data_IF_832704128457
#
_entry.id   IF_832704128457
#
_cell.length_a   1.000
_cell.length_b   1.000
_cell.length_c   1.000
_cell.angle_alpha   90.00
_cell.angle_beta   90.00
_cell.angle_gamma   90.00
#
_symmetry.space_group_name_H-M   'P 1'
#
loop_
_entity.id
_entity.type
_entity.pdbx_description
1 polymer ?
#
# COMPACT_ATOMS: atom_id res chain seq x y z
N UNK A 1 22.46 5.29 10.15
CA UNK A 1 22.88 3.95 10.55
C UNK A 1 23.41 4.07 11.76
N UNK A 2 24.91 4.93 11.88
CA UNK A 2 25.10 4.76 13.45
C UNK A 2 24.23 5.56 14.64
N UNK A 3 23.61 6.59 14.59
CA UNK A 3 22.29 6.65 15.36
C UNK A 3 21.25 6.03 15.28
N UNK A 4 20.62 5.17 14.55
CA UNK A 4 19.88 4.02 14.79
C UNK A 4 20.60 2.79 15.69
N UNK A 5 21.58 2.42 15.11
CA UNK A 5 22.00 1.55 16.08
C UNK A 5 22.02 1.69 17.62
N UNK A 6 22.66 3.21 17.97
CA UNK A 6 22.35 3.75 19.03
C UNK A 6 21.42 3.98 20.08
N UNK A 7 20.07 4.36 19.01
CA UNK A 7 18.85 4.22 19.51
C UNK A 7 18.29 2.61 19.77
N UNK A 8 18.74 1.93 18.92
CA UNK A 8 18.04 0.40 19.23
C UNK A 8 18.69 0.01 20.31
N UNK A 9 19.95 0.47 21.02
CA UNK A 9 20.96 0.17 22.30
C UNK A 9 19.72 0.31 23.43
N UNK A 10 19.33 1.40 23.01
CA UNK A 10 18.36 2.13 24.49
C UNK A 10 17.09 1.62 24.48
N UNK A 11 16.54 2.11 25.95
CA UNK A 11 15.17 1.79 26.13
C UNK A 11 14.17 2.57 26.40
N UNK A 12 14.38 3.64 25.39
CA UNK A 12 13.57 4.64 24.64
C UNK A 12 12.39 4.43 23.59
N UNK A 13 11.32 4.60 23.64
CA UNK A 13 10.61 4.49 22.93
C UNK A 13 9.99 3.44 21.83
N UNK A 14 9.62 2.42 22.85
CA UNK A 14 9.44 0.58 22.40
C UNK A 14 8.91 0.45 21.33
N UNK A 15 7.69 1.91 21.42
CA UNK A 15 6.45 1.47 20.15
C UNK A 15 7.13 1.78 18.99
N UNK A 16 8.87 2.52 18.32
CA UNK A 16 9.65 2.79 17.41
C UNK A 16 10.19 1.76 17.00
N UNK A 17 10.90 0.81 17.78
CA UNK A 17 11.53 0.10 17.66
C UNK A 17 11.63 -0.56 15.83
N UNK A 18 10.43 -1.01 15.71
CA UNK A 18 10.21 -1.49 14.19
C UNK A 18 10.65 -0.85 13.14
N UNK A 19 10.22 0.63 12.89
CA UNK A 19 10.22 1.57 12.74
C UNK A 19 11.80 1.80 12.48
N UNK A 20 12.91 1.75 13.54
CA UNK A 20 14.06 2.23 13.48
C UNK A 20 14.82 0.77 12.81
N UNK A 21 14.36 -0.41 13.01
CA UNK A 21 15.16 -1.69 12.64
C UNK A 21 14.90 -1.21 11.09
N UNK A 22 13.70 -1.12 10.52
CA UNK A 22 13.27 -1.38 9.09
C UNK A 22 13.97 -0.87 8.67
N UNK A 23 14.03 0.71 9.26
CA UNK A 23 14.94 2.19 8.36
C UNK A 23 16.68 1.64 8.49
N UNK A 24 17.02 1.00 9.51
CA UNK A 24 18.14 0.86 9.22
C UNK A 24 18.88 -0.53 8.54
N UNK A 25 18.01 -1.04 8.07
CA UNK A 25 17.84 -2.33 7.36
C UNK A 25 17.79 -1.92 6.05
N UNK A 26 17.21 -0.66 5.40
CA UNK A 26 16.93 0.13 4.34
C UNK A 26 18.60 1.23 4.34
N UNK A 27 18.91 1.49 5.23
CA UNK A 27 19.63 2.17 4.86
C UNK A 27 21.16 1.64 4.53
N UNK A 28 21.46 0.19 5.51
CA UNK A 28 22.40 -0.75 4.57
C UNK A 28 22.40 -1.53 3.63
N UNK A 29 21.02 -1.35 3.18
CA UNK A 29 20.78 -1.65 1.63
C UNK A 29 21.50 -0.65 0.57
N UNK A 30 20.98 0.48 0.90
CA UNK A 30 21.53 1.74 -0.08
C UNK A 30 22.78 1.77 -0.18
N UNK A 31 23.58 1.70 1.24
CA UNK A 31 24.76 1.53 1.11
C UNK A 31 25.66 0.06 0.67
N UNK A 32 24.57 -0.31 -0.32
CA UNK A 32 25.41 -1.52 -0.72
C UNK A 32 25.87 -2.80 0.43
N UNK A 33 25.62 -2.57 1.22
CA UNK A 33 25.75 -3.54 2.55
C UNK A 33 24.82 -4.62 2.62
N UNK A 34 24.25 -5.37 1.72
CA UNK A 34 23.28 -6.41 1.30
C UNK A 34 23.64 -7.25 2.54
N UNK A 35 24.55 -8.16 2.62
CA UNK A 35 24.53 -8.82 3.60
C UNK A 35 24.42 -8.57 5.51
N UNK A 36 24.80 -7.39 5.73
CA UNK A 36 24.26 -6.95 6.70
C UNK A 36 22.78 -6.32 7.28
N UNK A 37 22.84 -5.68 5.82
CA UNK A 37 20.96 -5.54 5.81
C UNK A 37 20.21 -7.03 5.79
N UNK A 38 20.30 -7.86 5.59
CA UNK A 38 19.77 -9.05 6.20
C UNK A 38 19.82 -9.30 7.44
N UNK A 39 21.25 -9.44 7.89
CA UNK A 39 21.02 -9.71 9.05
C UNK A 39 20.23 -8.96 9.86
N UNK A 40 20.39 -7.80 9.87
CA UNK A 40 19.92 -6.71 10.90
C UNK A 40 18.07 -6.95 10.76
N UNK A 41 17.89 -7.57 9.62
CA UNK A 41 16.29 -7.45 9.19
C UNK A 41 16.27 -8.93 10.02
N UNK A 42 16.80 -10.18 10.37
CA UNK A 42 17.01 -11.07 10.86
C UNK A 42 16.26 -11.03 12.09
N UNK A 43 17.66 -9.99 12.87
CA UNK A 43 17.27 -9.35 14.01
C UNK A 43 16.56 -8.62 14.79
N UNK A 44 15.74 -8.00 13.69
CA UNK A 44 14.50 -7.09 13.90
C UNK A 44 13.41 -8.31 13.95
N UNK A 45 13.14 -9.13 13.45
CA UNK A 45 12.21 -10.00 14.22
C UNK A 45 11.91 -11.25 15.33
N UNK A 46 13.64 -11.14 16.01
CA UNK A 46 13.16 -11.69 16.92
C UNK A 46 13.49 -10.97 18.46
N UNK A 47 13.13 -9.58 18.06
CA UNK A 47 12.93 -8.05 18.77
C UNK A 47 11.49 -8.74 19.55
N UNK A 48 10.88 -8.56 20.70
CA UNK A 48 9.50 -8.42 21.00
C UNK A 48 8.87 -7.27 20.89
N UNK A 49 9.69 -5.67 20.56
CA UNK A 49 9.08 -4.73 20.68
C UNK A 49 8.96 -4.20 19.06
N UNK A 50 9.30 -5.01 18.73
CA UNK A 50 8.62 -5.16 16.97
C UNK A 50 7.26 -5.55 16.80
N UNK A 51 5.99 -4.36 16.80
CA UNK A 51 5.28 -4.94 16.67
C UNK A 51 4.19 -5.03 15.22
N UNK A 52 3.09 -5.76 15.14
CA UNK A 52 2.17 -5.82 13.86
C UNK A 52 2.86 -5.11 12.44
N UNK A 53 2.17 -3.85 12.13
CA UNK A 53 2.91 -3.60 10.54
C UNK A 53 4.32 -3.73 10.87
N UNK A 54 5.33 -3.20 11.50
CA UNK A 54 6.71 -2.95 11.26
C UNK A 54 6.81 -4.63 11.05
N UNK A 55 6.34 -5.40 11.89
CA UNK A 55 6.84 -7.15 11.48
C UNK A 55 6.29 -7.55 10.43
N UNK A 56 5.31 -7.15 9.80
CA UNK A 56 5.31 -7.83 8.56
C UNK A 56 5.97 -7.28 7.26
N UNK A 57 6.11 -5.80 7.82
CA UNK A 57 6.99 -5.26 6.90
C UNK A 57 8.74 -5.51 6.78
N UNK A 58 8.93 -5.93 8.17
CA UNK A 58 10.50 -6.60 8.14
C UNK A 58 10.19 -8.00 7.31
N UNK A 59 9.31 -9.05 7.44
CA UNK A 59 8.90 -10.13 7.54
C UNK A 59 9.29 -10.08 5.35
N UNK A 60 8.67 -8.97 4.64
CA UNK A 60 8.49 -8.78 3.30
C UNK A 60 9.80 -8.35 3.11
N UNK A 61 10.52 -7.35 3.78
CA UNK A 61 12.16 -7.04 3.36
C UNK A 61 12.85 -7.97 3.76
N UNK A 62 13.00 -9.43 4.59
CA UNK A 62 13.63 -10.56 4.33
C UNK A 62 13.57 -11.42 2.87
N UNK A 63 12.47 -11.84 2.96
CA UNK A 63 11.84 -12.44 1.95
C UNK A 63 12.70 -11.83 0.71
N UNK A 64 12.60 -10.33 0.19
CA UNK A 64 13.33 -10.05 -0.82
C UNK A 64 14.71 -9.93 -1.14
N UNK A 65 15.26 -9.61 0.48
CA UNK A 65 17.20 -9.52 0.44
C UNK A 65 17.44 -11.22 0.35
N UNK A 66 16.90 -12.53 0.42
CA UNK A 66 17.09 -13.67 0.74
C UNK A 66 17.03 -13.75 -1.02
N UNK A 67 15.89 -13.69 -2.04
CA UNK A 67 15.99 -13.69 -3.54
C UNK A 67 16.87 -13.13 -4.13
N UNK A 68 17.21 -11.78 -3.37
CA UNK A 68 18.22 -10.76 -3.82
C UNK A 68 19.65 -11.74 -3.93
N UNK A 69 19.97 -12.01 -2.73
CA UNK A 69 21.72 -12.61 -2.04
C UNK A 69 21.52 -14.39 -3.07
N UNK A 70 20.36 -14.65 -2.90
CA UNK A 70 20.38 -16.06 -3.81
C UNK A 70 20.51 -16.18 -5.48
N UNK A 71 20.21 -14.56 -6.05
CA UNK A 71 20.44 -14.45 -6.96
C UNK A 71 21.78 -14.36 -7.62
N UNK A 72 22.41 -13.67 -6.44
CA UNK A 72 23.55 -12.92 -5.94
C UNK A 72 24.42 -14.22 -6.61
N UNK A 73 24.43 -15.18 -5.48
CA UNK A 73 25.17 -16.17 -5.63
C UNK A 73 25.00 -17.10 -6.72
N UNK A 74 24.36 -17.44 -7.23
CA UNK A 74 23.88 -18.09 -8.92
C UNK A 74 24.66 -17.44 -9.79
N UNK A 75 24.92 -16.20 -9.49
CA UNK A 75 25.35 -15.13 -10.97
C UNK A 75 27.46 -15.61 -10.48
N UNK A 76 27.54 -15.74 -9.27
CA UNK A 76 29.02 -15.56 -8.87
C UNK A 76 29.68 -17.55 -9.12
N UNK A 77 28.62 -18.24 -9.08
CA UNK A 77 28.95 -19.99 -8.98
C UNK A 77 28.38 -20.28 -11.01
N UNK A 78 28.13 -19.03 -11.51
CA UNK A 78 27.47 -19.50 -13.10
C UNK A 78 28.63 -19.20 -13.80
N UNK A 79 29.99 -19.46 -13.94
CA UNK A 79 30.87 -19.71 -14.82
C UNK A 79 30.97 -21.22 -15.54
N UNK A 80 29.93 -21.76 -16.30
CA UNK A 80 29.44 -22.76 -16.51
C UNK A 80 28.55 -23.11 -16.57
N UNK A 81 27.98 -23.40 -17.94
CA UNK A 81 26.63 -23.54 -18.75
C UNK A 81 26.14 -24.66 -18.49
N UNK A 82 24.97 -25.06 -17.39
CA UNK A 82 23.94 -25.52 -17.71
C UNK A 82 22.48 -25.09 -16.74
N UNK A 83 21.66 -25.19 -17.85
CA UNK A 83 20.57 -24.49 -17.50
C UNK A 83 19.41 -25.45 -16.39
N UNK A 84 20.11 -25.71 -15.43
CA UNK A 84 19.57 -26.38 -14.00
C UNK A 84 18.32 -26.05 -13.68
N UNK A 85 17.68 -26.64 -13.59
CA UNK A 85 16.09 -26.77 -12.61
C UNK A 85 16.24 -25.84 -11.63
N UNK A 86 15.05 -24.67 -12.03
CA UNK A 86 15.08 -23.34 -11.34
C UNK A 86 14.45 -23.80 -9.16
N UNK A 87 15.52 -24.20 -8.65
CA UNK A 87 15.45 -24.47 -7.56
C UNK A 87 14.58 -22.76 -6.95
N UNK A 88 13.50 -23.68 -5.88
CA UNK A 88 12.62 -22.30 -5.42
C UNK A 88 13.52 -21.86 -4.52
N UNK A 89 13.16 -20.21 -4.17
CA UNK A 89 13.60 -19.40 -3.60
C UNK A 89 13.47 -20.40 -1.95
N UNK A 90 15.20 -20.49 -1.40
CA UNK A 90 15.19 -20.76 -0.08
C UNK A 90 14.28 -19.85 0.78
N UNK A 91 13.54 -20.28 1.73
CA UNK A 91 12.91 -19.40 2.55
C UNK A 91 13.06 -20.15 4.32
N UNK A 92 13.34 -19.10 5.18
CA UNK A 92 13.46 -19.50 6.69
C UNK A 92 12.19 -19.94 6.61
N UNK A 93 12.03 -21.35 8.09
CA UNK A 93 11.04 -22.21 8.04
C UNK A 93 9.59 -21.39 8.45
N UNK A 94 9.78 -20.52 9.02
CA UNK A 94 8.48 -19.58 9.68
C UNK A 94 7.92 -18.75 8.24
N UNK A 95 8.64 -18.45 7.33
CA UNK A 95 7.72 -17.78 6.30
C UNK A 95 7.07 -19.05 5.52
N UNK A 96 7.56 -20.42 5.51
CA UNK A 96 6.76 -21.61 4.76
C UNK A 96 5.36 -21.58 5.71
N UNK A 97 5.09 -21.46 6.82
CA UNK A 97 4.08 -21.24 7.37
C UNK A 97 3.01 -21.21 6.76
N UNK A 98 1.34 -21.25 6.75
CA UNK A 98 0.74 -21.29 6.29
C UNK A 98 0.24 -19.81 6.77
N UNK A 99 -0.25 -19.01 7.76
CA UNK A 99 -0.31 -17.75 8.03
C UNK A 99 0.53 -17.02 7.82
N UNK A 100 1.68 -17.26 7.90
CA UNK A 100 2.86 -16.05 7.47
C UNK A 100 2.92 -16.30 6.32
N UNK A 101 2.66 -17.00 5.32
CA UNK A 101 2.52 -16.73 3.91
C UNK A 101 1.63 -16.30 3.33
N UNK A 102 0.04 -16.42 4.14
CA UNK A 102 -0.73 -15.51 4.15
C UNK A 102 -1.00 -14.12 4.46
N UNK A 103 -0.38 -13.81 5.87
CA UNK A 103 0.07 -12.25 6.11
C UNK A 103 0.54 -11.77 5.35
N UNK A 104 2.12 -12.31 4.62
CA UNK A 104 2.42 -11.93 3.35
C UNK A 104 2.14 -11.76 1.88
N UNK A 105 0.68 -12.70 1.51
CA UNK A 105 0.19 -12.86 0.42
C UNK A 105 -0.69 -10.89 0.14
N UNK A 106 -0.79 -11.04 -1.50
CA UNK A 106 -0.89 -9.57 -1.74
C UNK A 106 -2.88 -9.69 -1.85
N UNK A 107 -3.65 -8.81 -1.18
CA UNK A 107 -5.27 -9.26 -1.03
C UNK A 107 -5.56 -8.57 -2.42
N UNK A 108 -6.89 -9.61 -2.12
CA UNK A 108 -7.77 -9.27 -3.60
C UNK A 108 -7.24 -8.07 -4.50
N UNK A 109 -7.11 -7.41 -5.55
CA UNK A 109 -7.08 -5.99 -5.79
C UNK A 109 -8.52 -5.81 -6.94
N UNK A 110 -9.35 -5.24 -6.59
CA UNK A 110 -10.51 -4.31 -7.55
C UNK A 110 -10.08 -3.50 -8.48
N UNK A 111 -10.24 -2.86 -9.48
CA UNK A 111 -10.03 -1.68 -10.31
C UNK A 111 -11.35 -1.04 -10.67
N UNK A 112 -11.62 0.28 -10.23
CA UNK A 112 -13.12 1.25 -10.70
C UNK A 112 -11.97 2.35 -11.43
N UNK A 113 -12.39 2.73 -12.20
CA UNK A 113 -12.19 3.58 -13.27
C UNK A 113 -13.64 4.82 -12.66
N UNK A 114 -12.51 6.10 -13.22
CA UNK A 114 -13.66 7.15 -13.08
C UNK A 114 -12.94 8.17 -13.85
N UNK A 115 -13.94 9.19 -14.53
CA UNK A 115 -13.28 10.92 -14.56
C UNK A 115 -12.70 11.45 -13.90
N UNK A 116 -11.12 11.84 -13.67
CA UNK A 116 -10.61 12.91 -13.18
C UNK A 116 -10.67 14.39 -13.57
N UNK A 117 -10.52 15.41 -12.26
CA UNK A 117 -11.19 16.68 -12.59
C UNK A 117 -9.51 17.30 -12.55
N UNK A 118 -9.11 17.84 -14.15
CA UNK A 118 -8.09 17.97 -14.42
C UNK A 118 -7.70 19.74 -13.56
N UNK A 119 -6.63 20.09 -13.20
CA UNK A 119 -6.08 21.31 -11.97
C UNK A 119 -5.77 20.83 -10.71
N UNK A 120 -6.63 19.91 -10.25
CA UNK A 120 -6.81 19.66 -8.82
C UNK A 120 -5.05 19.31 -8.51
N UNK A 121 -4.12 20.63 -8.80
CA UNK A 121 -2.80 19.82 -7.91
C UNK A 121 -3.19 20.43 -6.38
N UNK A 122 -3.25 19.43 -5.59
CA UNK A 122 -3.69 19.18 -4.08
C UNK A 122 -3.40 17.96 -3.66
N UNK A 123 -3.30 17.80 -2.49
CA UNK A 123 -2.58 16.60 -1.54
C UNK A 123 -3.98 15.43 -2.17
N UNK A 124 -5.23 15.94 -2.61
CA UNK A 124 -6.17 14.76 -2.89
C UNK A 124 -6.84 14.92 -4.03
N UNK A 125 -6.74 13.86 -4.86
CA UNK A 125 -7.52 13.71 -6.08
C UNK A 125 -9.06 13.59 -6.27
N UNK A 126 -9.73 13.82 -7.11
CA UNK A 126 -11.12 14.39 -7.06
C UNK A 126 -11.42 14.03 -8.45
N UNK A 127 -13.06 13.26 -8.46
CA UNK A 127 -13.51 12.53 -9.57
C UNK A 127 -15.23 12.96 -10.00
N UNK A 128 -15.47 12.77 -10.87
CA UNK A 128 -16.89 12.85 -11.68
C UNK A 128 -17.56 11.39 -11.42
N UNK A 129 -18.76 11.83 -10.75
CA UNK A 129 -19.72 10.77 -10.28
C UNK A 129 -20.86 11.26 -10.55
N UNK A 130 -21.46 10.40 -11.49
CA UNK A 130 -23.48 10.58 -10.79
C UNK A 130 -23.84 11.32 -9.71
N UNK A 131 -24.82 12.06 -10.03
CA UNK A 131 -25.51 12.57 -8.33
C UNK A 131 -25.88 11.51 -7.83
N UNK A 132 -26.26 11.10 -6.90
CA UNK A 132 -27.49 10.35 -5.77
C UNK A 132 -28.37 10.94 -6.30
N UNK A 133 -29.49 9.91 -7.19
CA UNK A 133 -30.69 10.37 -7.33
C UNK A 133 -31.13 10.40 -8.56
N UNK A 134 -29.87 10.64 -9.85
CA UNK A 134 -30.71 10.52 -11.37
C UNK A 134 -30.53 8.88 -11.74
N UNK A 135 -31.22 7.78 -11.59
CA UNK A 135 -31.65 6.60 -11.93
C UNK A 135 -31.46 6.90 -13.40
N UNK A 136 -30.91 6.65 -14.15
CA UNK A 136 -29.98 6.22 -15.56
C UNK A 136 -29.41 4.75 -15.71
N UNK A 137 -30.18 3.75 -16.36
CA UNK A 137 -29.20 2.78 -16.50
C UNK A 137 -28.28 2.97 -17.46
N UNK A 138 -26.93 3.48 -17.44
CA UNK A 138 -25.81 3.84 -18.39
C UNK A 138 -24.97 2.28 -18.65
N UNK A 139 -25.68 1.18 -19.18
CA UNK A 139 -25.02 -0.08 -19.95
C UNK A 139 -23.52 0.25 -19.98
N UNK A 140 -22.65 -1.06 -18.84
CA UNK A 140 -21.58 -1.30 -19.06
C UNK A 140 -21.17 -1.31 -20.90
N UNK A 141 -20.38 -0.66 -21.23
CA UNK A 141 -19.61 -1.16 -22.55
C UNK A 141 -18.55 -1.97 -22.18
N UNK A 142 -18.06 -3.12 -22.63
CA UNK A 142 -16.92 -4.26 -22.22
C UNK A 142 -15.54 -3.70 -22.92
N UNK A 143 -15.00 -3.51 -21.99
CA UNK A 143 -13.33 -2.80 -22.61
C UNK A 143 -13.07 -3.93 -23.48
N UNK A 144 -12.60 -4.19 -24.67
CA UNK A 144 -11.60 -4.62 -25.73
C UNK A 144 -10.61 -3.54 -26.02
N UNK A 145 -9.30 -3.69 -25.65
CA UNK A 145 -7.98 -3.42 -26.16
C UNK A 145 -7.76 -3.89 -28.05
N UNK A 146 -7.53 -3.83 -29.32
CA UNK A 146 -5.89 -3.41 -29.27
C UNK A 146 -5.55 -2.00 -29.88
N UNK A 147 -4.38 -2.00 -29.27
CA UNK A 147 -3.04 -1.47 -30.22
C UNK A 147 -3.25 -0.51 -31.44
N UNK A 148 -2.21 0.48 -31.40
CA UNK A 148 -1.62 1.10 -32.19
C UNK A 148 -1.59 2.92 -32.32
N UNK A 149 -0.53 3.24 -32.32
CA UNK A 149 -0.33 4.98 -32.15
C UNK A 149 -0.39 5.14 -34.13
N UNK A 150 -0.30 6.50 -34.58
CA UNK A 150 0.27 7.50 -34.98
C UNK A 150 0.43 8.70 -34.31
N UNK A 151 1.54 9.26 -34.44
CA UNK A 151 2.46 10.24 -34.98
C UNK A 151 1.79 11.74 -35.62
N UNK A 152 1.74 12.25 -34.57
CA UNK A 152 2.71 13.85 -34.99
C UNK A 152 1.69 14.70 -35.88
N UNK A 153 1.07 16.06 -35.32
CA UNK A 153 0.47 17.47 -35.45
C UNK A 153 0.54 18.42 -34.08
N UNK A 154 1.90 19.49 -34.90
CA UNK A 154 1.69 20.53 -33.64
C UNK A 154 0.84 21.50 -34.72
N UNK A 155 0.55 22.90 -33.77
CA UNK A 155 0.46 24.15 -34.03
C UNK A 155 0.29 25.12 -32.56
N UNK A 156 0.56 26.20 -32.42
CA UNK A 156 0.37 26.84 -31.30
C UNK A 156 0.31 27.86 -30.23
N UNK A 157 0.81 27.82 -29.20
CA UNK A 157 0.81 29.09 -27.98
C UNK A 157 0.46 29.81 -28.42
N UNK A 158 -1.07 30.40 -27.86
CA UNK A 158 -0.58 31.70 -26.95
C UNK A 158 -2.21 32.16 -26.11
N UNK A 159 -2.52 31.89 -25.69
CA UNK A 159 -3.62 33.15 -24.62
C UNK A 159 -3.69 33.12 -23.42
N UNK A 160 -3.53 34.46 -22.63
CA UNK A 160 -3.38 34.20 -21.22
C UNK A 160 -3.91 33.97 -20.14
N UNK A 161 -3.23 33.61 -18.89
CA UNK A 161 -3.56 33.46 -17.65
C UNK A 161 -4.56 33.88 -17.01
N UNK A 162 -5.96 33.34 -16.93
CA UNK A 162 -6.40 34.03 -16.10
C UNK A 162 -6.94 32.82 -14.98
N UNK A 163 -6.66 32.59 -14.09
CA UNK A 163 -7.27 31.86 -12.70
C UNK A 163 -8.76 31.03 -12.77
N UNK A 164 -9.18 29.77 -13.44
CA UNK A 164 -10.12 29.39 -13.37
C UNK A 164 -10.78 29.27 -12.14
N UNK A 165 -11.70 29.75 -11.82
CA UNK A 165 -12.61 29.41 -11.07
C UNK A 165 -12.90 28.03 -11.10
N UNK A 166 -13.44 27.00 -10.28
CA UNK A 166 -13.57 25.84 -10.70
C UNK A 166 -15.36 25.80 -11.44
N UNK A 167 -14.73 25.40 -12.53
CA UNK A 167 -16.50 24.95 -12.95
C UNK A 167 -17.07 24.47 -12.71
N UNK A 168 -18.64 24.99 -12.19
CA UNK A 168 -19.33 23.85 -11.51
C UNK A 168 -19.66 22.55 -12.42
N UNK A 169 -19.71 21.32 -11.56
CA UNK A 169 -19.95 20.02 -12.11
C UNK A 169 -21.18 20.35 -12.92
N UNK A 170 -20.78 19.42 -14.14
CA UNK A 170 -21.60 19.18 -15.32
C UNK A 170 -23.13 18.27 -14.82
N UNK A 171 -24.50 18.97 -15.00
CA UNK A 171 -25.63 18.68 -14.32
C UNK A 171 -25.78 17.38 -14.12
N UNK A 172 -26.26 17.13 -13.12
CA UNK A 172 -26.30 15.28 -13.08
C UNK A 172 -24.95 14.95 -12.19
N UNK A 173 -23.67 15.46 -11.91
CA UNK A 173 -22.43 14.75 -12.15
C UNK A 173 -22.07 15.84 -10.98
N UNK A 174 -21.92 14.81 -9.69
CA UNK A 174 -21.01 15.52 -8.39
C UNK A 174 -19.41 15.21 -8.37
N UNK A 175 -18.56 15.92 -7.39
CA UNK A 175 -17.34 15.79 -7.51
C UNK A 175 -16.87 15.22 -5.97
N UNK A 176 -16.60 14.06 -5.99
CA UNK A 176 -15.74 13.08 -4.85
C UNK A 176 -14.86 12.61 -5.07
N UNK A 177 -14.59 12.81 -3.76
CA UNK A 177 -13.01 11.55 -3.36
C UNK A 177 -13.25 10.65 -4.10
N UNK A 178 -11.90 9.80 -3.69
CA UNK A 178 -11.82 8.32 -3.93
C UNK A 178 -12.75 7.45 -3.20
N UNK A 179 -12.60 7.70 -1.94
CA UNK A 179 -13.12 7.21 -0.93
C UNK A 179 -14.80 6.39 -1.30
N UNK A 180 -15.73 7.89 -1.34
CA UNK A 180 -16.81 8.10 -1.95
C UNK A 180 -16.92 7.31 -3.11
N UNK A 181 -16.09 7.48 -4.06
CA UNK A 181 -16.29 6.75 -5.60
C UNK A 181 -16.09 5.45 -5.15
N UNK A 182 -15.16 4.88 -4.57
CA UNK A 182 -15.41 3.60 -4.11
C UNK A 182 -16.83 2.47 -3.48
N UNK A 183 -17.54 3.87 -2.72
CA UNK A 183 -18.58 3.74 -1.66
C UNK A 183 -19.46 2.97 -2.54
N UNK A 184 -19.51 4.32 -3.57
CA UNK A 184 -20.88 4.61 -4.92
C UNK A 184 -20.22 2.97 -5.56
N UNK A 185 -19.48 2.55 -6.45
CA UNK A 185 -19.19 1.26 -6.63
C UNK A 185 -19.67 0.26 -5.93
N UNK A 186 -19.54 -0.04 -4.81
CA UNK A 186 -20.10 -1.18 -4.09
C UNK A 186 -21.18 -1.03 -3.81
N UNK A 187 -22.10 -0.05 -3.88
CA UNK A 187 -23.20 -0.20 -3.51
C UNK A 187 -24.21 -0.06 -5.11
N UNK A 188 -23.48 0.15 -6.08
CA UNK A 188 -23.83 -0.40 -7.38
C UNK A 188 -24.22 -1.79 -7.47
N UNK A 189 -25.43 -2.04 -9.02
CA UNK A 189 -25.75 -3.25 -8.48
C UNK A 189 -24.68 -4.10 -8.93
N UNK A 190 -23.83 -3.40 -9.84
CA UNK A 190 -22.36 -3.98 -10.48
C UNK A 190 -21.62 -4.58 -9.52
N UNK A 191 -21.55 -3.66 -8.80
CA UNK A 191 -20.72 -3.87 -7.23
C UNK A 191 -21.57 -4.38 -5.82
N UNK A 192 -22.58 -5.22 -6.20
CA UNK A 192 -23.36 -6.06 -5.60
C UNK A 192 -24.37 -5.54 -4.46
N UNK A 193 -24.39 -3.93 -4.94
CA UNK A 193 -25.71 -3.57 -4.02
C UNK A 193 -25.61 -3.18 -2.39
N UNK A 194 -24.42 -3.19 -1.88
CA UNK A 194 -23.54 -3.42 -0.71
C UNK A 194 -24.07 -1.79 0.46
N UNK A 195 -24.43 -1.37 1.17
CA UNK A 195 -25.03 0.09 1.93
C UNK A 195 -23.45 -0.03 3.12
N UNK A 196 -22.55 0.70 2.48
CA UNK A 196 -21.48 1.34 3.67
C UNK A 196 -21.33 2.58 4.03
N UNK A 197 -20.29 2.92 5.04
CA UNK A 197 -19.60 4.21 5.01
C UNK A 197 -18.30 4.12 5.13
N UNK A 198 -17.27 5.20 4.38
CA UNK A 198 -15.88 5.38 4.74
C UNK A 198 -16.09 5.93 6.15
N UNK A 199 -15.35 5.33 6.92
CA UNK A 199 -14.62 5.64 8.33
C UNK A 199 -13.23 5.27 8.53
N UNK A 200 -12.09 4.94 7.85
CA UNK A 200 -10.65 4.49 8.09
C UNK A 200 -11.15 3.05 9.38
N UNK A 201 -10.34 3.82 10.39
CA UNK A 201 -10.72 2.57 11.67
C UNK A 201 -11.84 3.47 13.16
N UNK A 202 -12.42 4.47 12.61
CA UNK A 202 -13.25 5.22 13.30
C UNK A 202 -14.13 4.16 14.11
N UNK A 203 -14.80 3.42 12.90
CA UNK A 203 -15.67 2.35 13.30
C UNK A 203 -15.31 1.84 14.53
N UNK A 204 -14.19 0.93 14.22
CA UNK A 204 -13.34 -0.09 15.36
C UNK A 204 -13.30 0.82 16.36
N UNK A 205 -12.63 1.61 16.52
CA UNK A 205 -12.27 2.77 17.79
C UNK A 205 -13.01 2.58 18.91
N UNK A 206 -14.62 3.41 17.95
CA UNK A 206 -15.86 3.48 18.62
C UNK A 206 -16.83 2.00 18.76
N UNK A 207 -16.93 0.97 18.41
CA UNK A 207 -17.38 -0.13 18.67
C UNK A 207 -16.46 -0.65 19.88
N UNK A 208 -15.31 -0.62 19.95
CA UNK A 208 -14.50 -1.19 20.97
C UNK A 208 -14.82 -0.26 22.20
N UNK A 209 -14.58 1.04 22.17
CA UNK A 209 -14.58 2.05 23.35
C UNK A 209 -16.41 1.64 23.64
N UNK A 210 -17.00 1.06 22.88
CA UNK A 210 -18.56 1.15 22.98
C UNK A 210 -18.99 -0.55 24.47
N UNK A 211 -18.32 -1.61 23.95
CA UNK A 211 -17.71 -2.45 24.07
C UNK A 211 -17.44 -3.02 25.30
N UNK A 212 -16.29 -2.46 25.96
CA UNK A 212 -14.91 -2.18 26.08
C UNK A 212 -15.02 -1.03 27.42
N UNK A 213 -16.22 0.05 27.55
CA UNK A 213 -16.39 0.57 28.40
C UNK A 213 -16.22 0.13 29.44
N UNK A 214 -16.70 -0.68 30.54
CA UNK A 214 -16.83 -0.69 31.63
C UNK A 214 -15.15 -1.38 32.09
N UNK A 215 -14.46 -1.76 31.35
CA UNK A 215 -13.18 -2.32 31.42
C UNK A 215 -12.20 -0.85 31.35
N UNK A 216 -12.32 -0.06 30.50
CA UNK A 216 -11.21 0.92 30.09
C UNK A 216 -11.64 1.62 31.37
N UNK A 217 -12.78 2.10 32.04
CA UNK A 217 -12.77 3.09 33.33
C UNK A 217 -13.05 1.89 34.21
N UNK A 218 -12.53 1.18 34.41
CA UNK A 218 -12.42 0.18 35.83
C UNK A 218 -11.11 1.01 36.47
N UNK A 219 -11.63 1.16 38.12
CA UNK A 219 -10.83 1.77 38.29
C UNK A 219 -9.19 0.69 38.50
N UNK A 220 -8.42 1.41 38.42
CA UNK A 220 -7.08 0.26 38.55
C UNK A 220 -5.89 0.97 39.32
N UNK A 221 -5.41 0.42 40.97
CA UNK A 221 -4.63 1.16 41.24
C UNK A 221 -3.13 1.66 40.28
N UNK A 222 -2.77 2.66 40.99
CA UNK A 222 -1.18 2.96 40.24
C UNK A 222 -0.04 2.01 41.19
#
# INVERSE_FOLDING_TARGET
VRLLRQLLRGRCCPGRRGEWWLRLSLDLAHLGRQAEALQVAEAALTDPWVRHGDRVALQRRLVRLLGRQQQLQRKKGGQGGQRGKRGGLQLPAWATQPEAAAALSDPPEVVVSATMLPGTTGLKSRFLAPANGCGAPSAALPATAPTSAPTSAALPTTLPATLPVPLPAPIGMEVVGVEELAVRHYGSAAGGGWRGVHSEGGVWGTLWGLLMWDVVFMEVPE
#
